data_IF_683269353499
#
_entry.id   IF_683269353499
#
_cell.length_a   1.000
_cell.length_b   1.000
_cell.length_c   1.000
_cell.angle_alpha   90.00
_cell.angle_beta   90.00
_cell.angle_gamma   90.00
#
_symmetry.space_group_name_H-M   'P 1'
#
loop_
_entity.id
_entity.type
_entity.pdbx_description
1 polymer ?
#
# COMPACT_ATOMS: atom_id res chain seq x y z
N UNK A 1 5.43 0.11 -8.40
CA UNK A 1 4.79 0.63 -7.29
C UNK A 1 3.34 -0.60 -6.77
N UNK A 2 3.88 -1.05 -5.62
CA UNK A 2 2.45 -1.67 -5.04
C UNK A 2 1.13 -0.69 -4.78
N UNK A 3 0.29 -1.05 -5.15
CA UNK A 3 -1.02 0.16 -4.94
C UNK A 3 -1.67 0.08 -3.42
N UNK A 4 -1.57 -1.59 -2.83
CA UNK A 4 -2.13 -1.50 -1.55
C UNK A 4 -0.94 -2.77 -0.60
N UNK A 5 -0.68 -2.21 0.71
CA UNK A 5 0.26 -3.40 1.22
C UNK A 5 -0.49 -3.31 2.52
N UNK A 6 -0.47 -4.31 2.88
CA UNK A 6 -1.10 -4.30 4.63
C UNK A 6 0.01 -5.55 5.58
N UNK A 7 0.84 -5.30 6.81
CA UNK A 7 1.19 -6.25 7.50
C UNK A 7 0.30 -6.69 8.61
N UNK A 8 -0.77 -7.22 7.98
CA UNK A 8 -2.15 -7.69 9.45
C UNK A 8 -1.24 -8.87 9.59
N UNK A 9 -0.60 -8.78 11.34
CA UNK A 9 0.02 -10.11 11.61
C UNK A 9 -1.00 -11.17 12.09
N UNK A 10 -2.31 -11.35 11.80
CA UNK A 10 -3.05 -12.51 12.17
C UNK A 10 -3.42 -13.49 10.50
N UNK A 11 -3.62 -12.50 9.27
CA UNK A 11 -3.08 -13.18 8.39
C UNK A 11 -2.06 -13.79 7.60
N UNK A 12 -1.02 -12.75 7.89
CA UNK A 12 0.69 -13.65 7.47
C UNK A 12 0.98 -14.64 8.57
N UNK A 13 1.01 -14.27 9.80
CA UNK A 13 1.09 -15.43 10.33
C UNK A 13 0.54 -16.72 10.28
N UNK A 14 -0.75 -16.62 10.44
CA UNK A 14 -1.81 -17.70 9.95
C UNK A 14 -1.87 -18.42 8.86
N UNK A 15 -1.67 -17.88 7.66
CA UNK A 15 -1.85 -18.18 6.03
C UNK A 15 -0.52 -18.37 5.55
N UNK A 16 0.57 -17.64 5.49
CA UNK A 16 1.79 -17.01 4.92
C UNK A 16 2.97 -17.79 5.57
N UNK A 17 3.16 -17.57 6.96
CA UNK A 17 4.21 -18.17 8.05
C UNK A 17 3.72 -19.52 8.19
N UNK A 18 3.00 -20.13 8.64
CA UNK A 18 2.29 -21.30 8.20
C UNK A 18 2.75 -23.00 7.41
N UNK A 19 2.65 -22.05 6.67
CA UNK A 19 3.08 -22.55 4.94
C UNK A 19 4.28 -22.47 4.38
N UNK A 20 4.90 -23.90 4.47
CA UNK A 20 6.63 -23.75 4.33
C UNK A 20 6.93 -23.20 2.55
N UNK A 21 5.70 -23.74 1.95
CA UNK A 21 5.57 -23.05 0.41
C UNK A 21 5.59 -21.20 0.25
N UNK A 22 5.20 -20.54 1.11
CA UNK A 22 4.97 -19.28 1.13
C UNK A 22 6.43 -18.91 2.59
N UNK A 23 6.71 -19.29 3.33
CA UNK A 23 7.46 -18.45 4.40
C UNK A 23 8.85 -18.93 3.83
N UNK A 24 9.05 -19.50 3.23
CA UNK A 24 10.45 -19.72 2.41
C UNK A 24 10.77 -18.05 1.73
N UNK A 25 10.28 -17.34 1.63
CA UNK A 25 9.79 -16.28 0.87
C UNK A 25 9.48 -14.65 2.02
N UNK A 26 10.02 -14.89 2.84
CA UNK A 26 9.46 -14.23 4.29
C UNK A 26 10.96 -14.22 5.28
N UNK A 27 11.17 -13.27 5.49
CA UNK A 27 12.11 -12.88 5.95
C UNK A 27 11.77 -12.46 7.51
N UNK A 28 11.41 -13.12 8.41
CA UNK A 28 10.85 -12.91 9.86
C UNK A 28 11.29 -11.45 10.29
N UNK A 29 12.76 -11.56 10.66
CA UNK A 29 12.81 -10.30 11.19
C UNK A 29 13.13 -9.26 10.34
N UNK A 30 12.72 -9.53 9.11
CA UNK A 30 13.03 -7.96 8.79
C UNK A 30 10.91 -7.54 9.30
N UNK A 31 9.86 -8.68 8.79
CA UNK A 31 8.80 -8.53 8.76
C UNK A 31 8.66 -7.94 10.67
N UNK A 32 8.84 -8.27 11.34
CA UNK A 32 8.36 -7.71 12.58
C UNK A 32 8.34 -6.38 12.39
N UNK A 33 9.54 -5.08 11.45
CA UNK A 33 9.33 -4.16 11.63
C UNK A 33 8.60 -3.29 11.22
N UNK A 34 7.93 -4.12 10.45
CA UNK A 34 6.87 -3.72 9.39
C UNK A 34 5.88 -3.85 10.30
N UNK A 35 4.97 -4.45 11.17
CA UNK A 35 3.72 -4.72 11.57
C UNK A 35 3.28 -3.69 12.48
N UNK A 36 4.29 -2.81 12.76
CA UNK A 36 3.74 -1.62 13.28
C UNK A 36 2.97 -0.26 12.07
N UNK A 37 3.80 -0.33 11.08
CA UNK A 37 3.45 -0.06 10.09
C UNK A 37 1.63 0.51 9.19
N UNK A 38 1.33 -1.07 9.99
CA UNK A 38 0.06 -1.32 9.51
C UNK A 38 -0.32 -1.53 7.91
N UNK A 39 -0.67 -0.63 6.91
CA UNK A 39 -0.86 -0.55 5.99
C UNK A 39 -1.15 0.53 5.53
N UNK A 40 -0.92 0.73 3.73
CA UNK A 40 -0.97 1.97 3.00
C UNK A 40 -1.96 1.77 1.80
N UNK A 41 -3.14 2.54 1.09
CA UNK A 41 -3.63 2.36 0.17
C UNK A 41 -4.04 3.45 -0.62
N UNK A 42 -3.56 3.59 -1.84
CA UNK A 42 -3.67 4.25 -2.88
C UNK A 42 -4.95 3.90 -3.51
N UNK A 43 -5.72 4.79 -3.77
CA UNK A 43 -6.83 4.77 -4.62
C UNK A 43 -7.23 5.79 -5.34
N UNK A 44 -8.32 5.52 -6.36
CA UNK A 44 -8.15 7.16 -7.13
C UNK A 44 -10.07 6.64 -7.69
N UNK A 45 -10.68 7.59 -8.24
CA UNK A 45 -11.85 7.32 -9.05
C UNK A 45 -11.44 7.82 -10.14
N UNK A 46 -11.79 6.49 -10.90
CA UNK A 46 -12.05 6.50 -12.42
C UNK A 46 -12.98 6.80 -12.98
N UNK A 47 -12.98 7.70 -14.26
CA UNK A 47 -14.13 7.67 -15.38
C UNK A 47 -14.06 6.77 -16.04
N UNK A 48 -14.69 5.83 -16.70
CA UNK A 48 -14.35 5.28 -18.03
C UNK A 48 -15.15 6.45 -19.16
N UNK A 49 -14.56 6.15 -20.37
CA UNK A 49 -14.64 6.93 -21.77
C UNK A 49 -14.81 5.78 -22.79
N UNK A 50 -15.33 6.46 -24.35
CA UNK A 50 -15.11 5.62 -24.83
C UNK A 50 -13.81 6.00 -25.85
N UNK A 51 -13.13 6.41 -25.51
CA UNK A 51 -11.63 6.43 -25.71
C UNK A 51 -10.79 6.66 -24.95
N UNK A 52 -11.11 6.19 -23.51
CA UNK A 52 -9.91 5.93 -22.79
C UNK A 52 -10.46 6.01 -21.24
N UNK A 53 -10.15 7.39 -19.85
CA UNK A 53 -10.23 7.02 -19.16
C UNK A 53 -10.07 9.06 -18.23
N UNK A 54 -10.89 9.40 -17.33
CA UNK A 54 -10.54 10.57 -16.48
C UNK A 54 -10.26 9.66 -15.25
N UNK A 55 -9.14 10.18 -14.70
CA UNK A 55 -9.07 10.40 -12.94
C UNK A 55 -9.17 11.38 -12.48
N UNK A 56 -10.59 11.41 -11.53
CA UNK A 56 -11.50 12.17 -10.99
C UNK A 56 -10.31 12.65 -9.79
N UNK A 57 -9.92 11.73 -9.25
CA UNK A 57 -8.91 11.96 -7.90
C UNK A 57 -7.59 12.31 -8.38
N UNK A 58 -7.19 13.28 -9.15
CA UNK A 58 -5.85 14.10 -10.26
C UNK A 58 -5.24 14.83 -9.35
N UNK A 59 -6.31 15.69 -8.81
CA UNK A 59 -5.87 17.09 -7.59
C UNK A 59 -5.74 16.41 -6.12
N UNK A 60 -5.80 15.24 -5.90
CA UNK A 60 -5.66 14.65 -4.16
C UNK A 60 -4.06 14.16 -4.35
N UNK A 61 -3.27 14.72 -3.46
CA UNK A 61 -1.60 14.94 -3.34
C UNK A 61 -0.99 13.35 -3.29
N UNK A 62 -0.18 13.21 -3.83
CA UNK A 62 0.12 11.83 -3.85
C UNK A 62 1.57 12.34 -3.61
N UNK A 63 2.63 10.93 -2.99
CA UNK A 63 3.82 10.45 -2.58
C UNK A 63 4.63 12.34 -2.15
N UNK A 64 5.82 12.71 -2.60
CA UNK A 64 6.45 14.02 -2.11
C UNK A 64 5.33 15.35 -2.52
N UNK A 65 4.08 15.13 -3.33
CA UNK A 65 3.11 16.59 -2.90
C UNK A 65 2.27 16.41 -1.91
N UNK A 66 2.32 15.27 -1.40
CA UNK A 66 1.49 14.90 -0.05
C UNK A 66 2.33 15.13 0.71
N UNK A 67 3.58 14.98 0.76
CA UNK A 67 4.49 15.63 2.26
C UNK A 67 4.78 16.79 2.20
N UNK A 68 4.89 17.66 0.80
CA UNK A 68 4.97 19.26 0.52
C UNK A 68 3.59 19.92 1.79
N UNK A 69 2.42 19.00 1.42
CA UNK A 69 0.61 19.30 1.93
C UNK A 69 1.39 19.46 3.22
N UNK A 70 1.51 17.97 4.45
CA UNK A 70 1.62 17.83 5.47
C UNK A 70 2.54 18.39 6.42
N UNK A 71 3.67 19.15 5.59
CA UNK A 71 4.83 19.87 5.91
C UNK A 71 4.52 21.33 6.04
N UNK A 72 3.61 21.55 5.43
CA UNK A 72 3.05 23.20 5.29
C UNK A 72 3.76 24.09 4.52
N UNK A 73 4.48 23.31 3.20
CA UNK A 73 5.07 23.63 2.17
C UNK A 73 4.62 23.59 0.61
N UNK A 74 3.31 23.12 1.11
CA UNK A 74 2.35 23.15 -0.50
C UNK A 74 1.87 24.55 -0.77
#
# INVERSE_FOLDING_TARGET
>A
MTTNSYFCREYIEGYFLSNPRHARFINKTVLERYYRVGGVRIEDDILVTDDGYENLSTGAPKGEELLKVINGKA
#
